data_IF_129324034533
#
_entry.id   IF_129324034533
#
_cell.length_a   1.000
_cell.length_b   1.000
_cell.length_c   1.000
_cell.angle_alpha   90.00
_cell.angle_beta   90.00
_cell.angle_gamma   90.00
#
_symmetry.space_group_name_H-M   'P 1'
#
loop_
_entity.id
_entity.type
_entity.pdbx_description
1 polymer ?
#
# COMPACT_ATOMS: atom_id res chain seq x y z
N UNK A 1 9.42 -4.65 5.35
CA UNK A 1 8.80 -4.86 6.59
C UNK A 1 8.08 -3.82 7.11
N UNK A 2 6.57 -4.24 7.68
CA UNK A 2 5.86 -2.86 7.69
C UNK A 2 5.47 -3.17 9.37
N UNK A 3 5.54 -2.09 10.49
CA UNK A 3 5.61 -2.77 11.74
C UNK A 3 4.10 -2.84 12.51
N UNK A 4 3.74 -4.10 12.74
CA UNK A 4 2.08 -4.47 13.47
C UNK A 4 2.45 -3.96 15.21
N UNK A 5 1.41 -4.40 15.88
CA UNK A 5 1.24 -3.74 17.03
C UNK A 5 2.30 -4.37 17.80
N UNK A 6 2.45 -5.67 17.75
CA UNK A 6 3.35 -6.47 18.20
C UNK A 6 4.34 -7.55 17.03
N UNK A 7 5.38 -6.60 16.74
CA UNK A 7 6.65 -7.30 15.86
C UNK A 7 6.60 -6.28 14.19
N UNK A 8 6.82 -7.55 13.57
CA UNK A 8 7.07 -7.10 12.18
C UNK A 8 6.63 -7.82 11.07
N UNK A 9 5.75 -7.45 10.40
CA UNK A 9 5.17 -8.39 9.01
C UNK A 9 5.57 -7.87 7.73
N UNK A 10 5.99 -8.86 7.14
CA UNK A 10 6.54 -8.51 5.24
C UNK A 10 5.19 -8.98 4.15
N UNK A 11 5.90 -7.74 3.18
CA UNK A 11 5.22 -8.05 1.91
C UNK A 11 5.73 -7.87 0.86
N UNK A 12 5.38 -8.77 0.36
CA UNK A 12 6.13 -9.23 -1.53
C UNK A 12 5.47 -9.10 -2.27
N UNK A 13 6.17 -9.02 -3.56
CA UNK A 13 5.47 -8.83 -4.89
C UNK A 13 6.41 -9.28 -6.01
N UNK A 14 5.76 -10.09 -6.98
CA UNK A 14 6.53 -10.28 -7.93
C UNK A 14 7.26 -9.28 -9.41
N UNK A 15 8.65 -9.17 -9.26
CA UNK A 15 9.16 -8.20 -9.47
C UNK A 15 8.90 -7.83 -10.83
N UNK A 16 8.75 -8.89 -11.45
CA UNK A 16 7.89 -9.00 -12.48
C UNK A 16 6.15 -8.88 -13.40
N UNK A 17 5.65 -8.53 -11.70
CA UNK A 17 4.45 -8.30 -11.74
C UNK A 17 3.81 -7.04 -12.36
N UNK A 18 4.73 -6.08 -12.48
CA UNK A 18 4.13 -4.47 -13.34
C UNK A 18 5.11 -4.24 -13.92
N UNK A 19 5.44 -3.64 -15.04
CA UNK A 19 6.22 -2.96 -15.50
C UNK A 19 6.74 -1.25 -15.23
N UNK A 20 7.64 -0.99 -15.05
CA UNK A 20 8.04 0.37 -15.32
C UNK A 20 7.22 1.19 -16.24
N UNK A 21 6.88 2.29 -15.57
CA UNK A 21 5.92 3.37 -16.27
C UNK A 21 4.55 2.98 -16.09
N UNK A 22 3.83 1.88 -15.57
CA UNK A 22 2.61 0.88 -15.51
C UNK A 22 1.73 1.67 -14.61
N UNK A 23 0.54 1.92 -15.25
CA UNK A 23 -0.14 2.75 -14.52
C UNK A 23 -1.11 1.69 -13.79
N UNK A 24 -1.13 2.32 -12.40
CA UNK A 24 -1.11 0.89 -11.25
C UNK A 24 -2.75 1.49 -10.45
N UNK A 25 -3.62 0.95 -9.59
CA UNK A 25 -4.50 1.58 -8.44
C UNK A 25 -4.10 0.07 -7.29
N UNK A 26 -3.86 0.70 -6.46
CA UNK A 26 -3.94 -0.27 -5.10
C UNK A 26 -5.66 -0.20 -4.72
N UNK A 27 -5.86 -1.35 -4.50
CA UNK A 27 -7.58 -1.69 -3.91
C UNK A 27 -7.12 -3.15 -2.65
N UNK A 28 -7.87 -2.42 -1.41
CA UNK A 28 -8.40 -3.08 -0.68
C UNK A 28 -9.61 -2.52 0.10
N UNK A 29 -9.95 -4.08 0.87
CA UNK A 29 -11.71 -3.81 1.61
C UNK A 29 -11.66 -2.49 2.60
N UNK A 30 -10.80 -2.28 3.72
CA UNK A 30 -10.59 -1.43 4.24
C UNK A 30 -9.10 -0.46 4.85
N UNK A 31 -9.03 0.36 4.83
CA UNK A 31 -7.32 1.18 5.37
C UNK A 31 -8.21 1.57 6.64
N UNK A 32 -6.86 0.41 7.84
CA UNK A 32 -6.75 1.01 9.41
C UNK A 32 -5.90 2.21 9.73
N UNK A 33 -4.43 1.36 10.15
CA UNK A 33 -3.39 2.11 10.17
C UNK A 33 -2.85 2.24 8.62
N UNK A 34 -2.96 1.83 7.84
CA UNK A 34 -2.46 1.89 6.76
C UNK A 34 -0.95 1.50 6.19
N UNK A 35 -0.85 0.34 7.24
CA UNK A 35 0.53 -0.09 7.11
C UNK A 35 0.61 -0.96 5.94
N UNK A 36 0.08 -1.96 5.82
CA UNK A 36 -0.09 -2.77 4.57
C UNK A 36 -0.07 -2.13 3.35
N UNK A 37 -1.02 -0.75 3.40
CA UNK A 37 -1.29 -0.23 2.15
C UNK A 37 0.09 0.67 1.48
N UNK A 38 0.80 1.09 3.03
CA UNK A 38 1.96 1.98 3.23
C UNK A 38 3.33 0.85 2.10
N UNK A 39 3.59 -0.35 2.37
CA UNK A 39 4.12 -1.60 2.43
C UNK A 39 4.05 -1.54 0.65
N UNK A 40 2.89 -2.00 0.02
CA UNK A 40 1.83 -1.75 -1.09
C UNK A 40 2.69 -0.90 -2.25
N UNK A 41 2.68 0.36 -1.56
CA UNK A 41 2.97 1.47 -2.33
C UNK A 41 4.62 1.45 -2.11
N UNK A 42 5.74 1.36 -1.49
CA UNK A 42 6.84 1.05 -1.55
C UNK A 42 7.33 0.12 -2.50
N UNK A 43 6.62 -1.36 -2.68
CA UNK A 43 6.93 -1.89 -3.53
C UNK A 43 6.86 -1.70 -4.82
N UNK A 44 5.60 -1.18 -5.44
CA UNK A 44 5.35 -0.39 -6.26
C UNK A 44 6.16 0.54 -7.10
N UNK A 45 6.82 1.42 -6.23
CA UNK A 45 7.64 2.53 -6.23
C UNK A 45 8.83 1.83 -6.49
N UNK A 46 9.39 1.21 -5.63
CA UNK A 46 10.50 0.37 -5.88
C UNK A 46 10.73 -0.15 -7.57
N UNK A 47 9.42 -0.70 -8.29
CA UNK A 47 9.69 -1.24 -9.50
C UNK A 47 9.39 -0.04 -10.32
N UNK A 48 9.19 0.95 -10.10
CA UNK A 48 9.15 2.47 -11.00
C UNK A 48 7.61 2.73 -11.22
N UNK A 49 6.30 1.99 -10.94
CA UNK A 49 4.69 1.98 -11.12
C UNK A 49 4.25 3.47 -11.07
N UNK A 50 3.53 3.67 -12.22
CA UNK A 50 2.87 5.06 -11.98
C UNK A 50 1.37 4.94 -10.95
N UNK A 51 1.39 4.95 -9.43
CA UNK A 51 0.36 4.82 -8.75
C UNK A 51 -0.81 5.75 -8.85
N UNK A 52 -1.34 5.56 -9.75
CA UNK A 52 -2.85 6.67 -9.75
C UNK A 52 -3.86 6.56 -8.71
N UNK A 53 -3.88 5.60 -7.71
CA UNK A 53 -4.65 5.92 -7.00
C UNK A 53 -4.52 4.62 -5.28
N UNK A 54 -5.27 5.40 -4.33
CA UNK A 54 -5.42 3.90 -3.48
C UNK A 54 -6.81 3.78 -2.82
N UNK A 55 -7.14 3.01 -3.36
CA UNK A 55 -8.97 2.72 -3.30
C UNK A 55 -9.27 1.84 -2.03
N UNK A 56 -10.32 2.27 -1.22
CA UNK A 56 -10.77 1.63 0.02
C UNK A 56 -12.34 1.48 -0.14
N UNK A 57 -12.98 0.76 0.28
CA UNK A 57 -14.43 0.68 0.31
C UNK A 57 -14.39 1.03 1.77
N UNK A 58 -13.72 0.83 2.82
CA UNK A 58 -14.21 0.99 4.29
C UNK A 58 -12.73 2.47 4.83
N UNK A 59 -13.15 3.43 5.47
CA UNK A 59 -11.99 3.92 5.68
C UNK A 59 -12.59 4.40 7.60
N UNK A 60 -11.09 3.99 7.96
CA UNK A 60 -11.65 3.89 9.92
C UNK A 60 -10.40 5.17 10.18
N UNK A 61 -11.58 6.68 9.81
CA UNK A 61 -10.33 8.01 9.90
C UNK A 61 -9.59 8.01 11.45
N UNK A 62 -10.09 7.13 12.53
CA UNK A 62 -9.17 7.71 13.85
C UNK A 62 -8.05 6.84 13.61
N UNK A 63 -8.12 6.02 12.71
CA UNK A 63 -7.00 5.27 12.70
C UNK A 63 -5.52 5.73 12.01
N UNK A 64 -5.71 6.73 10.88
CA UNK A 64 -5.12 7.67 10.63
C UNK A 64 -4.52 6.82 9.58
N UNK A 65 -4.65 6.46 8.86
CA UNK A 65 -4.40 5.27 7.57
C UNK A 65 -3.95 5.97 5.96
N UNK A 66 -5.32 6.50 5.99
CA UNK A 66 -4.91 7.73 4.96
C UNK A 66 -4.73 8.64 4.90
N UNK A 67 -4.02 9.48 6.11
CA UNK A 67 -3.36 10.41 6.04
C UNK A 67 -1.60 9.96 5.80
N UNK A 68 -1.35 8.56 6.56
CA UNK A 68 0.10 7.79 5.83
C UNK A 68 0.09 7.70 4.22
N UNK A 69 -1.14 7.17 3.51
CA UNK A 69 -0.74 7.38 1.96
C UNK A 69 -0.54 8.83 1.30
N UNK A 70 -1.11 9.56 1.72
CA UNK A 70 -1.27 11.35 1.22
C UNK A 70 0.59 11.90 1.27
#
# INVERSE_FOLDING_TARGET
AYSLEYGLDEMEMHRDGVSPGEKVILVDDLIATGGTAAAAVQLLRQIGADILAACFVIDLPDLGGRDKLE
#
